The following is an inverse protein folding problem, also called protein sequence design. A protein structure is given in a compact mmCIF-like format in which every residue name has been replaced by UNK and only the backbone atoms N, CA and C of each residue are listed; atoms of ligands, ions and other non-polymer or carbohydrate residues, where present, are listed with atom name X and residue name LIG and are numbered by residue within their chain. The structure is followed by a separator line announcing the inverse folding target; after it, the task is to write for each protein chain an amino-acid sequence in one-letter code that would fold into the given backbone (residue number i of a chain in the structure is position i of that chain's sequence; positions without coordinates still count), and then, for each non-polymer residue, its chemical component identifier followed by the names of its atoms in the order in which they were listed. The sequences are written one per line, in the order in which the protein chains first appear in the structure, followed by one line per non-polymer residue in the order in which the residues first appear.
data_IF_469652829429
#
_entry.id   IF_469652829429
#
_cell.length_a   1.000
_cell.length_b   1.000
_cell.length_c   1.000
_cell.angle_alpha   90.00
_cell.angle_beta   90.00
_cell.angle_gamma   90.00
#
_symmetry.space_group_name_H-M   'P 1'
#
loop_
_entity.id
_entity.type
_entity.pdbx_description
1 polymer ?
#
# COMPACT_ATOMS: atom_id res chain seq x y z
N UNK A 1 -8.97 -11.76 8.41
CA UNK A 1 -7.91 -12.53 7.37
C UNK A 1 -6.48 -11.66 7.68
N UNK A 2 -5.70 -11.84 6.40
CA UNK A 2 -4.43 -11.26 6.86
C UNK A 2 -4.90 -10.08 5.87
N UNK A 3 -4.37 -9.00 5.50
CA UNK A 3 -4.64 -7.43 5.32
C UNK A 3 -3.31 -6.59 5.11
N UNK A 4 -2.88 -6.26 3.60
CA UNK A 4 -1.67 -5.48 3.82
C UNK A 4 -2.40 -4.18 3.16
N UNK A 5 -1.12 -3.33 3.75
CA UNK A 5 -1.83 -1.80 3.75
C UNK A 5 -0.78 -1.46 2.77
N UNK A 6 -0.51 -0.44 1.78
CA UNK A 6 0.50 0.33 1.70
C UNK A 6 -0.31 1.83 1.47
N UNK A 7 0.45 2.65 2.45
CA UNK A 7 0.28 3.83 3.15
C UNK A 7 0.88 4.74 2.09
N UNK A 8 0.40 5.39 1.60
CA UNK A 8 0.52 6.93 1.11
C UNK A 8 0.31 7.91 2.28
N UNK A 9 0.68 9.27 1.79
CA UNK A 9 0.55 10.24 2.06
C UNK A 9 -1.58 10.67 2.84
N UNK A 10 -1.10 11.59 3.77
CA UNK A 10 -2.51 12.17 4.28
C UNK A 10 -3.15 10.63 4.89
N UNK A 11 -4.35 11.39 5.51
CA UNK A 11 -5.18 10.64 6.97
C UNK A 11 -5.94 9.62 6.26
N UNK A 12 -5.84 9.29 4.62
CA UNK A 12 -6.96 7.97 4.60
C UNK A 12 -6.14 6.66 5.24
N UNK A 13 -4.51 6.32 5.48
CA UNK A 13 -4.00 5.29 5.81
C UNK A 13 -4.78 5.15 7.24
N UNK A 14 -4.72 6.35 7.76
CA UNK A 14 -5.83 6.18 9.18
C UNK A 14 -6.64 5.31 9.74
N UNK A 15 -7.73 5.49 8.92
CA UNK A 15 -9.21 5.47 8.60
C UNK A 15 -8.97 3.97 8.01
N UNK A 16 -8.43 4.06 6.62
CA UNK A 16 -7.73 2.40 6.65
C UNK A 16 -7.55 1.30 7.47
N UNK A 17 -6.39 1.48 7.90
CA UNK A 17 -5.74 0.80 9.58
C UNK A 17 -6.97 0.88 10.50
N UNK A 18 -7.80 1.78 10.98
CA UNK A 18 -8.56 1.25 11.89
C UNK A 18 -9.79 0.27 11.52
N UNK A 19 -10.34 0.71 10.53
CA UNK A 19 -11.47 0.14 9.67
C UNK A 19 -10.96 -1.14 9.78
N UNK A 20 -9.64 -1.75 8.97
CA UNK A 20 -9.58 -3.17 9.14
C UNK A 20 -9.34 -3.58 10.06
N UNK A 21 -8.88 -2.95 11.34
CA UNK A 21 -8.87 -3.79 12.73
C UNK A 21 -9.79 -3.91 13.03
N UNK A 22 -11.16 -3.14 12.96
CA UNK A 22 -12.50 -2.83 13.87
C UNK A 22 -12.80 -4.42 13.25
N UNK A 23 -12.78 -4.62 11.79
CA UNK A 23 -13.33 -5.97 11.13
C UNK A 23 -12.68 -7.19 11.48
N UNK A 24 -11.77 -7.07 12.18
CA UNK A 24 -11.15 -8.43 12.34
C UNK A 24 -9.92 -9.22 12.05
N UNK A 25 -9.34 -7.96 11.08
CA UNK A 25 -8.36 -8.19 9.79
C UNK A 25 -7.32 -8.26 10.37
N UNK A 26 -5.74 -8.96 10.36
CA UNK A 26 -4.37 -8.74 10.93
C UNK A 26 -4.10 -7.57 9.81
N UNK A 27 -3.24 -7.09 10.03
CA UNK A 27 -3.13 -6.10 9.52
C UNK A 27 -1.19 -5.54 9.24
N UNK A 28 -1.22 -5.42 8.33
CA UNK A 28 0.88 -5.53 8.09
C UNK A 28 0.95 -4.50 6.99
N UNK A 29 1.61 -2.96 7.55
CA UNK A 29 1.55 -1.87 6.93
C UNK A 29 2.71 -1.21 5.99
N UNK A 30 2.65 -1.34 4.78
CA UNK A 30 4.07 -0.94 4.59
C UNK A 30 4.05 0.41 3.52
N UNK A 31 4.66 1.44 4.57
CA UNK A 31 4.57 2.64 4.77
C UNK A 31 5.98 3.62 3.57
N UNK A 32 5.84 4.37 2.80
CA UNK A 32 6.61 4.87 2.04
C UNK A 32 7.01 6.46 3.13
N UNK A 33 8.86 6.08 2.59
CA UNK A 33 9.62 7.13 3.35
C UNK A 33 9.39 8.56 2.47
N UNK A 34 9.11 9.44 3.35
CA UNK A 34 8.63 10.68 2.99
C UNK A 34 7.49 11.43 2.25
N UNK A 35 6.56 10.33 2.85
CA UNK A 35 5.08 10.96 1.75
C UNK A 35 4.12 9.95 3.04
N UNK A 36 4.11 9.03 3.93
CA UNK A 36 3.50 8.33 5.02
C UNK A 36 3.71 9.26 6.29
N UNK A 37 2.74 9.57 6.75
CA UNK A 37 2.77 10.40 8.22
C UNK A 37 3.57 9.62 9.11
N UNK A 38 4.30 9.91 9.89
CA UNK A 38 4.72 9.12 10.40
C UNK A 38 3.94 8.73 11.88
N UNK A 39 3.07 9.14 12.25
CA UNK A 39 1.78 9.24 13.51
C UNK A 39 1.29 7.72 13.26
N UNK A 40 1.69 7.27 11.92
CA UNK A 40 0.85 6.05 11.16
C UNK A 40 1.74 4.85 11.97
N UNK A 41 2.67 5.29 12.43
CA UNK A 41 3.17 4.13 13.21
C UNK A 41 2.76 4.18 14.53
N UNK A 42 2.49 5.27 15.00
CA UNK A 42 1.97 5.53 16.29
C UNK A 42 0.41 4.27 16.69
N UNK A 43 -0.22 5.00 15.51
CA UNK A 43 -1.33 4.09 15.59
C UNK A 43 -0.99 2.67 15.15
N UNK A 44 -0.36 2.24 14.58
CA UNK A 44 0.06 0.89 14.14
C UNK A 44 0.28 0.14 15.57
N UNK A 45 1.04 1.18 16.26
CA UNK A 45 1.57 0.03 17.59
C UNK A 45 0.38 0.40 18.92
N UNK A 46 -0.69 1.03 18.47
CA UNK A 46 -2.06 0.68 19.55
C UNK A 46 -2.24 -0.90 19.35
N UNK A 47 -2.55 -1.30 20.51
CA UNK A 47 -3.29 -2.68 20.00
C UNK A 47 -4.83 -2.84 19.91
N UNK A 48 -5.06 -3.62 18.93
CA UNK A 48 -4.03 -4.86 18.89
C UNK A 48 -2.70 -4.49 17.53
N UNK A 49 -1.43 -4.90 17.40
CA UNK A 49 -0.68 -3.78 17.10
C UNK A 49 -0.94 -4.59 15.73
N UNK A 50 -0.12 -4.18 14.65
CA UNK A 50 -0.32 -4.31 13.42
C UNK A 50 1.33 -3.79 13.16
N UNK A 51 1.61 -4.89 12.25
CA UNK A 51 3.10 -5.05 11.50
C UNK A 51 3.54 -3.61 10.80
N UNK A 52 4.61 -3.04 11.32
CA UNK A 52 4.85 -1.75 10.33
C UNK A 52 6.25 -1.75 9.27
N UNK A 53 6.04 -1.41 8.39
CA UNK A 53 7.54 -1.02 7.73
C UNK A 53 7.75 -0.13 7.02
N UNK A 54 8.64 0.25 7.15
CA UNK A 54 9.40 1.33 6.27
C UNK A 54 9.90 1.15 5.22
N UNK A 55 9.87 1.44 3.90
CA UNK A 55 10.45 1.03 2.78
C UNK A 55 10.31 2.37 1.45
N UNK A 56 11.22 2.85 0.82
CA UNK A 56 11.60 3.91 -0.01
C UNK A 56 10.76 3.66 -1.55
N UNK A 57 10.41 4.75 -1.71
CA UNK A 57 9.55 4.53 -3.22
C UNK A 57 10.50 4.17 -4.13
N UNK A 58 9.69 3.39 -5.15
CA UNK A 58 10.81 2.59 -5.96
C UNK A 58 11.47 0.76 -5.72
N UNK A 59 11.13 0.62 -4.38
CA UNK A 59 11.47 -0.73 -3.76
C UNK A 59 10.03 -1.76 -3.97
N UNK A 60 9.78 -1.96 -5.02
CA UNK A 60 8.74 -2.58 -5.19
C UNK A 60 8.73 -4.22 -4.79
N UNK A 61 9.98 -4.65 -5.60
CA UNK A 61 10.27 -6.12 -4.95
C UNK A 61 10.17 -6.43 -3.30
N UNK A 62 10.83 -5.37 -2.47
CA UNK A 62 11.06 -5.28 -1.17
C UNK A 62 8.99 -5.73 -0.24
N UNK A 63 8.56 -4.56 -1.21
CA UNK A 63 6.91 -4.62 -0.54
C UNK A 63 6.23 -5.80 -0.77
N UNK A 64 6.52 -6.56 -2.08
CA UNK A 64 6.11 -7.62 -2.53
C UNK A 64 6.52 -9.21 -1.63
N UNK A 65 7.92 -9.11 -1.15
CA UNK A 65 8.84 -9.98 -0.12
C UNK A 65 8.41 -10.00 0.87
N UNK A 66 8.09 -8.46 1.37
CA UNK A 66 7.36 -8.09 2.97
C UNK A 66 6.04 -9.09 2.98
N UNK A 67 5.07 -8.71 2.21
CA UNK A 67 3.78 -9.26 2.37
C UNK A 67 3.88 -10.13 2.31
N UNK A 68 4.36 -11.09 1.30
CA UNK A 68 4.51 -12.71 0.90
C UNK A 68 5.14 -13.40 2.77
N UNK A 69 6.05 -12.63 2.99
CA UNK A 69 6.48 -13.20 4.08
C UNK A 69 5.85 -12.99 5.08
N UNK A 70 4.61 -12.16 5.06
CA UNK A 70 3.29 -12.25 6.55
C UNK A 70 2.32 -13.21 6.05
N UNK A 71 2.61 -13.47 4.83
CA UNK A 71 1.56 -14.54 4.28
C UNK A 71 0.30 -13.92 3.88
N UNK A 72 0.22 -12.47 3.41
CA UNK A 72 -0.29 -11.52 2.41
C UNK A 72 -1.14 -12.12 1.38
N UNK A 73 -2.18 -12.12 0.90
CA UNK A 73 -2.46 -12.20 -0.32
C UNK A 73 -3.39 -11.17 -0.75
N UNK A 74 -4.13 -10.60 -0.34
CA UNK A 74 -4.83 -9.38 -0.28
C UNK A 74 -4.08 -8.10 0.14
N UNK A 75 -4.32 -7.13 -0.78
CA UNK A 75 -3.37 -5.83 0.15
C UNK A 75 -4.93 -4.58 -0.50
N UNK A 76 -4.63 -3.35 0.41
CA UNK A 76 -5.39 -2.31 -0.05
C UNK A 76 -3.64 -1.26 -0.30
N UNK A 77 -4.05 0.09 -1.14
CA UNK A 77 -3.75 1.30 -1.40
C UNK A 77 -4.68 2.21 -0.75
N UNK A 78 -4.18 3.05 0.11
CA UNK A 78 -4.37 4.15 0.85
C UNK A 78 -3.83 5.26 1.08
N UNK A 79 -4.34 6.43 0.62
CA UNK A 79 -3.46 7.85 0.59
C UNK A 79 -2.52 8.29 -0.95
N UNK A 80 -2.12 8.94 -0.81
CA UNK A 80 -1.80 9.44 -2.50
C UNK A 80 -0.01 9.51 -2.36
N UNK A 81 0.55 9.47 -3.41
CA UNK A 81 1.56 9.64 -4.15
C UNK A 81 2.00 10.73 -4.72
N UNK A 82 2.55 11.86 -4.56
CA UNK A 82 2.86 13.23 -5.67
C UNK A 82 3.17 12.09 -6.65
N UNK A 83 2.58 12.97 -7.85
CA UNK A 83 2.71 12.63 -9.38
C UNK A 83 4.08 12.84 -9.77
N UNK A 84 4.67 13.98 -9.37
CA UNK A 84 6.11 13.91 -9.69
C UNK A 84 6.88 13.41 -9.20
N UNK A 85 6.94 12.75 -7.85
CA UNK A 85 8.06 11.43 -7.33
C UNK A 85 7.69 10.18 -7.67
N UNK A 86 6.07 10.18 -8.23
CA UNK A 86 6.28 8.64 -8.91
C UNK A 86 7.53 8.37 -9.89
N UNK A 87 7.33 9.46 -11.13
CA UNK A 87 8.40 9.27 -11.88
C UNK A 87 9.94 9.46 -11.37
N UNK A 88 10.04 10.89 -10.31
CA UNK A 88 11.11 10.79 -10.25
C UNK A 88 12.34 9.25 -9.40
N UNK A 89 11.49 8.69 -9.34
CA UNK A 89 12.59 7.62 -8.18
C UNK A 89 12.69 6.37 -9.32
N UNK A 90 12.67 6.85 -10.81
CA UNK A 90 12.90 5.59 -12.30
C UNK A 90 14.46 5.50 -11.96
N UNK A 91 15.23 6.71 -11.22
CA UNK A 91 16.56 6.22 -11.38
C UNK A 91 16.90 5.32 -9.87
N UNK A 92 16.05 4.95 -9.52
CA UNK A 92 16.58 4.97 -7.73
C UNK A 92 15.47 2.90 -7.44
N UNK A 93 14.87 2.95 -8.54
CA UNK A 93 13.93 2.46 -8.84
C UNK A 93 14.31 0.36 -9.02
N UNK A 94 14.15 -0.44 -8.01
CA UNK A 94 14.13 -2.11 -8.18
C UNK A 94 14.08 -2.67 -9.13
N UNK A 95 15.02 -3.90 -9.58
CA UNK A 95 14.66 -4.90 -10.64
C UNK A 95 13.05 -4.76 -10.77
N UNK A 96 12.04 -5.26 -9.62
CA UNK A 96 10.95 -5.20 -10.27
C UNK A 96 10.31 -4.03 -10.61
N UNK A 97 10.33 -2.84 -9.90
CA UNK A 97 9.43 -1.62 -10.65
C UNK A 97 10.35 -1.44 -11.96
N UNK A 98 11.26 -1.45 -12.30
CA UNK A 98 11.98 -1.33 -13.15
C UNK A 98 11.26 -1.81 -14.34
N UNK A 99 10.81 -2.97 -14.29
CA UNK A 99 10.43 -4.29 -14.98
C UNK A 99 9.07 -3.43 -15.00
N UNK A 100 8.06 -3.38 -14.75
CA UNK A 100 6.91 -2.38 -14.36
C UNK A 100 6.96 -1.18 -15.67
N UNK A 101 8.17 -0.42 -15.15
CA UNK A 101 8.10 0.89 -16.22
C UNK A 101 8.60 0.65 -17.26
N UNK A 102 9.05 -0.63 -17.57
CA UNK A 102 9.27 -0.55 -19.24
C UNK A 102 8.13 -1.41 -20.28
N UNK A 103 7.49 -1.88 -19.10
CA UNK A 103 6.03 -2.44 -19.70
C UNK A 103 4.61 -1.25 -19.51
N UNK A 104 5.06 -0.25 -19.36
CA UNK A 104 4.40 0.38 -19.46
C UNK A 104 3.72 1.10 -20.93
N UNK A 105 2.70 1.40 -20.99
CA UNK A 105 2.24 2.09 -22.52
C UNK A 105 2.33 3.67 -22.41
N UNK A 106 1.95 4.44 -20.70
CA UNK A 106 1.40 5.52 -20.68
C UNK A 106 2.68 5.71 -19.70
N UNK A 107 2.56 7.04 -19.50
CA UNK A 107 3.42 7.41 -18.34
C UNK A 107 2.03 8.03 -17.32
N UNK A 108 1.28 7.99 -17.40
CA UNK A 108 0.13 8.00 -16.03
C UNK A 108 0.50 7.58 -14.99
N UNK A 109 -0.42 8.36 -13.80
CA UNK A 109 -0.35 7.89 -12.38
C UNK A 109 -0.95 6.10 -12.59
N UNK A 110 -2.51 5.89 -13.34
CA UNK A 110 -3.35 5.01 -13.36
C UNK A 110 -2.61 3.53 -13.74
N UNK A 111 -1.80 3.94 -15.03
CA UNK A 111 -1.18 3.14 -15.72
C UNK A 111 0.09 2.66 -14.95
N UNK A 112 0.70 3.70 -14.30
CA UNK A 112 1.73 3.05 -13.32
C UNK A 112 1.03 2.55 -11.82
N UNK A 113 0.23 2.25 -11.81
CA UNK A 113 -0.69 1.77 -9.89
C UNK A 113 -1.26 0.43 -10.79
N UNK A 114 -1.91 0.52 -12.20
CA UNK A 114 -2.49 -0.83 -12.79
C UNK A 114 -0.94 -2.12 -13.08
N UNK A 115 -0.01 -1.10 -13.38
CA UNK A 115 1.17 -1.65 -13.75
C UNK A 115 1.63 -2.82 -12.21
N UNK A 116 1.94 -1.92 -11.29
CA UNK A 116 2.19 -2.38 -9.96
C UNK A 116 0.96 -3.36 -9.62
N UNK A 117 -0.29 -3.19 -9.77
CA UNK A 117 -0.91 -4.35 -9.07
C UNK A 117 -0.65 -5.64 -10.14
N UNK A 118 -0.75 -5.76 -11.34
CA UNK A 118 -0.44 -6.63 -12.11
C UNK A 118 1.22 -7.21 -11.99
N UNK A 119 1.86 -6.66 -11.74
CA UNK A 119 3.42 -7.40 -10.58
C UNK A 119 2.94 -8.04 -9.27
N UNK A 120 2.12 -7.30 -8.40
CA UNK A 120 1.56 -7.97 -7.37
C UNK A 120 0.45 -9.42 -7.19
N UNK A 121 -0.13 -9.28 -8.53
CA UNK A 121 -0.95 -10.65 -8.91
C UNK A 121 -0.20 -11.48 -9.14
N UNK A 122 1.15 -11.47 -10.13
CA UNK A 122 2.03 -12.42 -10.56
C UNK A 122 2.57 -13.10 -9.55
N UNK A 123 2.74 -12.77 -8.60
CA UNK A 123 3.12 -12.94 -7.35
C UNK A 123 2.31 -13.57 -6.05
N UNK A 124 1.06 -13.14 -6.20
CA UNK A 124 0.19 -14.31 -5.87
C UNK A 124 -0.50 -12.97 -4.42
N UNK A 125 -0.35 -11.71 -5.05
CA UNK A 125 -0.79 -10.86 -4.02
C UNK A 125 -1.77 -9.91 -4.76
N UNK A 126 -3.31 -9.87 -4.64
CA UNK A 126 -3.89 -9.36 -4.92
C UNK A 126 -4.50 -7.74 -4.54
N UNK A 127 -4.46 -6.23 -5.67
CA UNK A 127 -4.58 -4.98 -4.64
C UNK A 127 -5.82 -4.70 -4.97
N UNK A 128 -6.90 -4.61 -4.03
CA UNK A 128 -8.07 -4.14 -3.90
C UNK A 128 -8.54 -2.78 -3.66
N UNK A 129 -9.81 -2.28 -4.61
CA UNK A 129 -9.97 -1.58 -3.70
C UNK A 129 -10.31 -0.86 -2.46
N UNK A 130 -9.65 -0.12 -1.96
CA UNK A 130 -9.98 0.16 -0.65
C UNK A 130 -11.67 0.39 -0.14
N UNK A 131 -11.80 1.43 -0.85
CA UNK A 131 -13.52 1.89 -0.86
C UNK A 131 -14.28 1.41 -0.89
N UNK A 132 -14.02 0.59 -1.77
CA UNK A 132 -15.26 -0.80 -2.26
C UNK A 132 -14.99 -1.67 -0.84
N UNK A 133 -13.72 -2.15 -0.38
CA UNK A 133 -13.72 -2.99 0.02
C UNK A 133 -14.04 -2.97 1.95
N UNK A 134 -13.61 -1.72 2.32
CA UNK A 134 -14.20 -1.40 3.20
C UNK A 134 -15.41 -0.24 3.56
N UNK A 135 -15.99 0.09 2.46
CA UNK A 135 -17.42 0.83 2.73
C UNK A 135 -18.50 0.92 3.49
N UNK A 136 -18.68 -0.29 4.11
CA UNK A 136 -19.90 -0.49 4.74
C UNK A 136 -19.46 -0.09 5.91
N UNK A 137 -18.40 -0.23 6.81
CA UNK A 137 -17.72 0.35 8.14
C UNK A 137 -17.28 2.37 7.46
N UNK A 138 -16.52 2.62 6.35
CA UNK A 138 -15.85 3.71 6.30
C UNK A 138 -17.06 4.62 5.67
N UNK A 139 -19.03 4.23 5.96
CA UNK A 139 -19.79 4.99 5.49
C UNK A 139 -20.31 5.67 7.47
N UNK A 140 -19.57 4.56 8.17
CA UNK A 140 -19.99 4.65 9.56
C UNK A 140 -19.16 5.86 10.28
N UNK A 141 -18.04 5.87 9.52
CA UNK A 141 -16.48 6.49 10.33
C UNK A 141 -16.67 8.10 9.52
N UNK A 142 -17.64 8.37 8.74
CA UNK A 142 -17.54 9.27 7.88
C UNK A 142 -19.04 10.02 8.29
N UNK A 143 -19.19 9.69 9.70
CA UNK A 143 -20.89 10.22 9.75
C UNK A 143 -20.35 10.87 10.92
#
# INVERSE_FOLDING_TARGET
MRLGLIAGNGRFPFLVLDAARTLGHEVTVVALKDETFPELADLAALPPAAAFHWISLGQLGTLIALFKDAGITQAVMAGQVKHTKLFAVMASADATLLGVLMRLKTRSTDGLIGGIADAMRDKGIDLLNSTAFLAPLLSLIHI
#
